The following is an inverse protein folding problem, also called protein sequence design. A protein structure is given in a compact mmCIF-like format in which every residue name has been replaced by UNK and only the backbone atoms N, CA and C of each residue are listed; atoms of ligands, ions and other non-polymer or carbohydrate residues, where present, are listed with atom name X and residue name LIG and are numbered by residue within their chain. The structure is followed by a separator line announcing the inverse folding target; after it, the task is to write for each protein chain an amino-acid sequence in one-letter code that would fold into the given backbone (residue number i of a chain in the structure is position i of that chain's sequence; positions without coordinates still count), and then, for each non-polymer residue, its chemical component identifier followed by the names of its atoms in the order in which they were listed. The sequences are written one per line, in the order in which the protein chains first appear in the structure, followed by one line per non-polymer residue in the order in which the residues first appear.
data_IF_629529818475
#
_entry.id   IF_629529818475
#
_cell.length_a   1.000
_cell.length_b   1.000
_cell.length_c   1.000
_cell.angle_alpha   90.00
_cell.angle_beta   90.00
_cell.angle_gamma   90.00
#
_symmetry.space_group_name_H-M   'P 1'
#
loop_
_entity.id
_entity.type
_entity.pdbx_description
1 polymer ?
#
# COMPACT_ATOMS: atom_id res chain seq x y z
N UNK A 1 0.80 10.67 15.19
CA UNK A 1 0.33 11.61 15.51
C UNK A 1 0.00 12.41 13.80
N UNK A 2 0.60 12.27 12.95
CA UNK A 2 0.14 12.30 11.45
C UNK A 2 -1.03 11.10 10.61
N UNK A 3 -0.33 9.50 11.71
CA UNK A 3 -1.06 8.75 10.50
C UNK A 3 -2.55 8.73 11.07
N UNK A 4 -2.68 9.00 12.42
CA UNK A 4 -4.12 9.46 13.12
C UNK A 4 -4.66 10.85 12.41
N UNK A 5 -4.41 11.44 12.22
CA UNK A 5 -4.90 12.63 11.62
C UNK A 5 -5.01 13.20 10.14
N UNK A 6 -3.87 11.71 9.12
CA UNK A 6 -4.41 11.35 7.71
C UNK A 6 -5.70 10.88 7.93
N UNK A 7 -6.20 9.60 9.02
CA UNK A 7 -7.23 8.56 9.21
C UNK A 7 -8.32 9.34 9.17
N UNK A 8 -8.33 10.23 10.64
CA UNK A 8 -9.65 11.14 10.12
C UNK A 8 -10.08 11.97 9.24
N UNK A 9 -9.03 12.60 8.53
CA UNK A 9 -9.21 13.50 7.63
C UNK A 9 -10.26 12.40 6.37
N UNK A 10 -9.72 11.09 6.09
CA UNK A 10 -10.36 9.98 5.96
C UNK A 10 -11.15 9.77 5.78
N UNK A 11 -11.76 10.24 7.19
CA UNK A 11 -13.18 9.15 8.20
C UNK A 11 -12.82 7.53 7.96
N UNK A 12 -11.28 7.18 7.88
CA UNK A 12 -11.55 5.76 7.91
C UNK A 12 -11.26 5.84 9.50
N UNK A 13 -11.47 4.93 10.19
CA UNK A 13 -11.05 4.33 11.47
C UNK A 13 -10.05 2.82 11.00
N UNK A 14 -9.08 2.82 12.15
CA UNK A 14 -8.25 2.37 11.51
C UNK A 14 -7.73 1.51 12.89
N UNK A 15 -7.63 0.06 12.94
CA UNK A 15 -7.68 -1.01 14.23
C UNK A 15 -6.28 -0.12 14.92
N UNK A 16 -6.24 -0.28 16.24
CA UNK A 16 -4.45 -0.18 16.26
C UNK A 16 -3.70 -0.73 16.03
N UNK A 17 -3.84 -2.29 15.75
CA UNK A 17 -3.00 -2.95 15.14
C UNK A 17 -2.46 -3.04 14.24
N UNK A 18 -3.10 -2.49 13.09
CA UNK A 18 -2.71 -1.81 11.60
C UNK A 18 -2.09 -0.41 11.58
N UNK A 19 -2.60 0.19 12.74
CA UNK A 19 -1.94 1.77 13.13
C UNK A 19 -0.35 1.48 13.64
N UNK A 20 -0.55 0.74 14.83
CA UNK A 20 0.92 0.44 14.91
C UNK A 20 1.83 -0.23 14.16
N UNK A 21 1.18 -1.11 13.44
CA UNK A 21 1.94 -1.81 12.08
C UNK A 21 2.65 -0.82 11.33
N UNK A 22 1.69 0.43 10.90
CA UNK A 22 2.08 1.08 9.84
C UNK A 22 2.74 2.17 10.61
N UNK A 23 2.92 2.62 11.71
CA UNK A 23 4.27 3.77 12.22
C UNK A 23 5.34 2.92 12.61
N UNK A 24 5.36 1.48 12.81
CA UNK A 24 6.77 0.52 12.81
C UNK A 24 7.49 0.43 11.14
N UNK A 25 6.61 0.33 10.23
CA UNK A 25 6.54 0.03 8.55
C UNK A 25 7.91 1.51 8.18
N UNK A 26 7.43 2.90 8.58
CA UNK A 26 7.52 3.81 8.50
C UNK A 26 8.79 4.18 9.48
N UNK A 27 8.70 3.86 10.58
CA UNK A 27 10.39 3.99 11.60
C UNK A 27 11.25 3.34 10.91
N UNK A 28 10.87 1.77 10.30
CA UNK A 28 11.74 0.78 9.84
C UNK A 28 12.46 1.52 8.62
N UNK A 29 11.71 1.93 7.34
CA UNK A 29 11.26 2.58 6.56
C UNK A 29 12.64 3.99 6.38
N UNK A 30 12.35 4.62 7.48
CA UNK A 30 13.66 6.44 7.73
C UNK A 30 14.66 5.75 8.00
N UNK A 31 15.04 4.55 8.67
CA UNK A 31 16.21 4.15 9.20
C UNK A 31 16.95 3.69 7.63
N UNK A 32 16.32 2.66 7.18
CA UNK A 32 16.88 1.58 5.59
C UNK A 32 17.00 2.39 4.33
N UNK A 33 16.36 3.85 4.22
CA UNK A 33 16.29 4.87 3.18
C UNK A 33 17.70 5.05 2.58
N UNK A 34 18.57 4.72 3.08
CA UNK A 34 20.12 5.09 2.54
C UNK A 34 20.42 3.85 2.30
N UNK A 35 19.88 2.38 2.45
CA UNK A 35 20.06 1.20 2.27
C UNK A 35 19.41 0.59 1.41
N UNK A 36 18.38 0.43 1.68
CA UNK A 36 17.64 -0.69 0.84
C UNK A 36 17.10 -0.46 -0.47
N UNK A 37 17.76 0.53 -1.17
CA UNK A 37 17.47 0.77 -2.86
C UNK A 37 17.77 -0.66 -3.90
N UNK A 38 18.90 -0.99 -3.43
CA UNK A 38 19.41 -2.07 -4.41
C UNK A 38 19.61 -3.64 -3.78
N UNK A 39 18.74 -3.89 -2.72
CA UNK A 39 19.49 -4.94 -2.25
C UNK A 39 17.99 -6.07 -2.78
N UNK A 40 16.50 -5.34 -2.93
CA UNK A 40 15.18 -5.96 -2.74
C UNK A 40 15.13 -7.02 -4.19
N UNK A 41 14.85 -7.08 -5.47
CA UNK A 41 14.59 -7.33 -6.59
C UNK A 41 15.43 -8.86 -6.43
N UNK A 42 16.61 -9.08 -5.67
CA UNK A 42 17.37 -10.06 -5.58
C UNK A 42 17.57 -11.02 -4.19
N UNK A 43 17.11 -10.52 -3.52
CA UNK A 43 16.48 -11.61 -2.65
C UNK A 43 15.09 -11.46 -2.35
N UNK A 44 14.20 -11.08 -3.00
CA UNK A 44 12.98 -11.24 -3.45
C UNK A 44 13.20 -13.17 -4.19
N UNK A 45 14.17 -12.74 -5.18
CA UNK A 45 14.08 -14.41 -6.35
C UNK A 45 15.00 -15.35 -5.08
N UNK A 46 16.17 -14.84 -4.26
CA UNK A 46 16.55 -15.96 -3.56
C UNK A 46 15.56 -16.55 -2.31
N UNK A 47 14.74 -15.44 -1.82
CA UNK A 47 13.75 -16.00 -0.90
C UNK A 47 12.99 -17.10 -1.03
N UNK A 48 12.99 -17.32 -2.73
CA UNK A 48 11.87 -18.34 -3.16
C UNK A 48 12.25 -19.45 -2.93
N UNK A 49 13.60 -19.97 -2.18
CA UNK A 49 14.31 -21.41 -2.37
C UNK A 49 14.81 -21.67 -0.80
N UNK A 50 14.36 -20.39 -0.12
CA UNK A 50 14.30 -20.49 1.12
C UNK A 50 13.31 -21.63 2.09
N UNK A 51 13.92 -21.93 3.34
CA UNK A 51 13.06 -22.59 4.44
C UNK A 51 11.45 -21.67 4.64
N UNK A 52 9.93 -22.19 5.25
CA UNK A 52 9.54 -21.77 4.97
C UNK A 52 8.99 -20.24 5.82
N UNK A 53 9.75 -20.01 7.01
CA UNK A 53 10.17 -18.92 7.78
C UNK A 53 10.55 -17.58 6.90
N UNK A 54 11.73 -17.54 6.24
CA UNK A 54 12.32 -17.32 5.30
C UNK A 54 11.24 -16.63 4.22
N UNK A 55 10.33 -17.62 3.76
CA UNK A 55 9.70 -17.18 2.52
C UNK A 55 8.62 -15.84 3.33
N UNK A 56 8.02 -16.28 4.62
CA UNK A 56 6.80 -15.13 5.05
C UNK A 56 7.80 -13.72 5.28
N UNK A 57 9.15 -14.04 5.99
CA UNK A 57 9.96 -12.63 5.95
C UNK A 57 10.10 -12.22 4.57
N UNK A 58 10.50 -12.94 3.20
CA UNK A 58 10.69 -12.24 1.60
C UNK A 58 9.03 -11.45 1.65
N UNK A 59 7.80 -12.64 1.72
CA UNK A 59 6.31 -11.97 1.34
C UNK A 59 6.28 -10.73 2.14
N UNK A 60 6.49 -10.62 3.65
CA UNK A 60 6.21 -10.03 4.37
C UNK A 60 6.93 -7.99 3.96
N UNK A 61 8.13 -8.38 3.63
CA UNK A 61 9.17 -7.51 3.26
C UNK A 61 8.34 -7.00 1.44
N UNK A 62 7.94 -7.92 0.71
CA UNK A 62 7.36 -7.46 -0.26
C UNK A 62 6.12 -6.81 -0.54
N UNK A 63 4.96 -6.69 0.67
CA UNK A 63 4.14 -6.98 0.94
C UNK A 63 4.23 -4.87 1.70
N UNK A 64 4.94 -5.01 2.51
CA UNK A 64 6.06 -3.92 3.13
C UNK A 64 6.31 -2.42 1.86
N UNK A 65 6.88 -2.83 1.44
CA UNK A 65 7.06 -2.46 0.00
C UNK A 65 6.37 -1.93 -1.27
N UNK A 66 5.52 -2.89 -1.51
CA UNK A 66 4.05 -2.34 -2.19
C UNK A 66 3.16 -1.14 -1.43
N UNK A 67 2.44 -1.67 -0.19
CA UNK A 67 2.48 -0.22 0.42
C UNK A 67 3.07 1.19 0.49
N UNK A 68 4.35 1.00 0.87
CA UNK A 68 5.26 2.47 0.68
C UNK A 68 4.88 3.07 -0.76
N UNK A 69 4.94 2.02 -1.84
CA UNK A 69 4.95 2.29 -3.05
C UNK A 69 3.50 2.43 -3.91
N UNK A 70 2.80 2.15 -3.13
CA UNK A 70 1.51 2.88 -3.25
C UNK A 70 0.97 4.01 -2.64
N UNK A 71 1.25 4.04 -1.25
CA UNK A 71 0.97 5.20 -0.61
C UNK A 71 1.84 6.52 -0.44
N UNK A 72 3.17 5.79 -0.44
CA UNK A 72 4.14 6.94 0.02
C UNK A 72 4.75 7.39 -1.27
N UNK A 73 5.24 6.81 -1.87
CA UNK A 73 6.50 6.45 -3.20
C UNK A 73 5.77 6.46 -4.73
N UNK A 74 4.39 6.74 -4.76
CA UNK A 74 3.83 6.53 -6.20
C UNK A 74 4.82 7.32 -7.36
N UNK A 75 5.79 8.22 -7.27
CA UNK A 75 6.67 8.56 -8.25
C UNK A 75 7.70 7.64 -8.40
N UNK A 76 7.92 6.42 -7.49
CA UNK A 76 8.73 5.40 -8.22
C UNK A 76 7.92 4.02 -8.70
N UNK A 77 6.93 4.34 -8.54
CA UNK A 77 5.85 3.42 -9.55
C UNK A 77 5.68 3.46 -10.72
N UNK A 78 6.07 5.05 -10.70
CA UNK A 78 5.91 5.21 -12.15
C UNK A 78 7.21 5.17 -13.31
N UNK A 79 8.68 5.38 -12.33
CA UNK A 79 10.02 5.49 -13.03
C UNK A 79 9.98 4.34 -13.61
N UNK A 80 9.32 2.66 -12.94
CA UNK A 80 8.93 0.99 -13.78
C UNK A 80 8.15 0.53 -14.27
N UNK A 81 7.48 1.39 -14.46
CA UNK A 81 6.49 1.80 -15.61
C UNK A 81 5.28 0.46 -15.05
N UNK A 82 4.85 0.68 -13.94
CA UNK A 82 4.42 -0.66 -13.14
C UNK A 82 2.96 0.43 -12.69
N UNK A 83 1.57 0.02 -12.49
CA UNK A 83 0.48 0.69 -12.26
C UNK A 83 0.73 1.21 -10.75
N UNK A 84 0.04 1.77 -10.26
CA UNK A 84 -0.12 2.14 -8.74
C UNK A 84 -1.06 0.75 -8.43
N UNK A 85 -2.54 0.51 -8.58
CA UNK A 85 -3.05 -1.05 -9.07
C UNK A 85 -1.97 -2.04 -9.05
N UNK A 86 -1.30 -1.94 -9.57
CA UNK A 86 -0.35 -3.56 -9.66
C UNK A 86 0.06 -3.76 -8.41
N UNK A 87 0.99 -2.73 -7.75
CA UNK A 87 1.35 -2.81 -6.46
C UNK A 87 0.36 -2.61 -5.26
N UNK A 88 -1.11 -2.70 -5.10
CA UNK A 88 -2.17 -2.84 -4.73
C UNK A 88 -2.19 -4.35 -4.48
N UNK A 89 -2.44 -4.58 -5.66
CA UNK A 89 -3.06 -6.36 -5.79
C UNK A 89 -1.62 -7.08 -5.60
N UNK A 90 -0.72 -6.72 -5.81
CA UNK A 90 0.79 -7.51 -5.19
C UNK A 90 0.99 -7.29 -3.64
N UNK A 91 0.75 -6.50 -3.17
CA UNK A 91 1.05 -6.35 -1.83
C UNK A 91 -0.05 -7.03 -1.19
N UNK A 92 -1.79 -6.74 -1.40
CA UNK A 92 -2.97 -7.59 -0.95
C UNK A 92 -2.02 -9.43 -0.91
N UNK A 93 -1.27 -9.85 -2.14
CA UNK A 93 -1.77 -11.44 -2.21
C UNK A 93 -0.10 -11.66 -1.45
N UNK A 94 0.81 -10.93 -1.16
CA UNK A 94 2.04 -11.23 -0.43
C UNK A 94 1.70 -10.91 0.82
N UNK A 95 0.81 -10.00 1.73
CA UNK A 95 0.28 -10.46 3.11
C UNK A 95 -0.54 -11.40 3.18
N UNK A 96 -1.92 -11.75 2.12
CA UNK A 96 -2.26 -13.35 2.59
C UNK A 96 -2.03 -14.24 2.57
N UNK A 97 -0.35 -14.00 1.76
CA UNK A 97 -0.03 -15.26 1.80
C UNK A 97 1.25 -15.69 2.95
N UNK A 98 1.22 -14.36 3.76
CA UNK A 98 1.95 -14.44 4.99
C UNK A 98 1.14 -14.93 5.88
N UNK A 99 -0.12 -14.57 5.94
CA UNK A 99 -1.19 -15.19 6.63
C UNK A 99 -1.32 -17.04 6.37
N UNK A 100 -1.56 -16.75 5.78
CA UNK A 100 -1.77 -18.30 5.39
C UNK A 100 -0.83 -19.44 5.94
N UNK A 101 0.88 -18.69 5.87
CA UNK A 101 1.52 -19.95 6.30
C UNK A 101 1.76 -19.49 7.68
N UNK A 102 1.25 -18.84 8.44
CA UNK A 102 1.02 -18.75 10.15
C UNK A 102 -0.14 -18.97 10.46
N UNK A 103 -0.84 -20.13 10.81
CA UNK A 103 -2.23 -20.18 10.41
C UNK A 103 -2.61 -20.34 12.06
N UNK A 104 -3.71 -19.63 12.58
CA UNK A 104 -4.33 -19.39 13.95
C UNK A 104 -3.26 -18.72 14.98
N UNK A 105 -1.99 -18.14 14.08
CA UNK A 105 -1.58 -17.08 15.07
C UNK A 105 -1.79 -15.82 15.29
N UNK A 106 -1.93 -14.64 16.16
CA UNK A 106 -2.09 -13.50 16.04
C UNK A 106 -1.23 -13.24 14.85
N UNK A 107 -0.11 -13.07 14.46
CA UNK A 107 0.25 -12.60 13.56
C UNK A 107 -0.56 -12.97 11.96
N UNK A 108 -1.28 -14.27 11.90
CA UNK A 108 -1.93 -14.36 10.88
C UNK A 108 -3.09 -13.16 10.43
N UNK A 109 -4.01 -13.20 11.55
CA UNK A 109 -4.94 -11.92 11.89
C UNK A 109 -4.34 -11.04 11.69
N UNK A 110 -3.18 -10.45 11.83
CA UNK A 110 -2.71 -9.12 11.43
C UNK A 110 -2.27 -9.34 10.07
N UNK A 111 -1.19 -9.67 9.27
CA UNK A 111 -1.59 -9.90 8.02
C UNK A 111 -2.82 -10.35 6.85
N UNK A 112 -3.53 -10.71 7.39
CA UNK A 112 -4.90 -10.86 7.01
C UNK A 112 -5.84 -9.50 6.95
N UNK A 113 -5.75 -8.51 8.34
CA UNK A 113 -6.36 -7.25 8.37
C UNK A 113 -5.77 -6.56 7.31
N UNK A 114 -4.02 -6.73 6.91
CA UNK A 114 -3.79 -6.40 6.45
C UNK A 114 -3.51 -6.04 5.30
N UNK A 115 -4.12 -7.17 4.62
CA UNK A 115 -4.19 -7.41 3.03
C UNK A 115 -5.24 -6.92 2.85
N UNK A 116 -6.25 -7.15 3.44
CA UNK A 116 -7.83 -6.43 3.65
C UNK A 116 -8.12 -4.54 3.57
N UNK A 117 -7.35 -4.49 4.58
CA UNK A 117 -7.26 -3.25 4.50
C UNK A 117 -6.12 -2.34 3.76
N UNK A 118 -5.30 -2.86 2.83
CA UNK A 118 -4.46 -2.31 2.17
C UNK A 118 -4.89 -1.46 1.75
N UNK A 119 -5.67 -1.14 0.82
CA UNK A 119 -5.99 0.09 -0.06
C UNK A 119 -6.62 1.09 1.20
N UNK A 120 -7.46 0.94 2.11
CA UNK A 120 -7.24 2.02 3.52
C UNK A 120 -6.12 3.05 3.98
N UNK A 121 -4.87 1.95 4.31
CA UNK A 121 -3.71 2.09 4.39
C UNK A 121 -2.87 2.52 3.72
N UNK A 122 -2.87 2.31 2.10
CA UNK A 122 -2.13 3.54 1.22
C UNK A 122 -3.05 4.98 0.99
N UNK A 123 -4.51 5.20 0.92
CA UNK A 123 -4.95 6.02 1.35
C UNK A 123 -4.16 7.09 2.66
N UNK A 124 -4.67 6.59 3.60
CA UNK A 124 -3.51 7.40 4.53
C UNK A 124 -2.68 7.17 4.57
N UNK A 125 -1.35 6.53 4.24
CA UNK A 125 -0.53 6.86 3.72
C UNK A 125 -0.42 8.57 2.67
N UNK A 126 -0.69 8.34 1.89
CA UNK A 126 -1.12 9.17 0.68
C UNK A 126 -1.36 10.89 1.42
N UNK A 127 -2.73 10.88 2.32
CA UNK A 127 -3.18 11.64 2.88
C UNK A 127 -2.21 12.31 4.33
N UNK A 128 -1.52 11.34 4.71
CA UNK A 128 -0.14 11.38 5.11
C UNK A 128 0.76 13.12 4.55
N UNK A 129 1.19 12.08 3.45
CA UNK A 129 2.38 12.66 2.46
C UNK A 129 1.87 14.36 2.14
N UNK A 130 0.61 14.40 1.79
CA UNK A 130 -0.03 15.61 1.97
C UNK A 130 -0.08 16.60 2.56
N UNK A 131 -0.59 16.51 3.91
CA UNK A 131 -0.83 17.29 4.98
C UNK A 131 0.97 17.25 5.34
N UNK A 132 1.87 16.81 5.30
CA UNK A 132 3.51 16.68 5.17
C UNK A 132 3.99 17.91 4.78
N UNK A 133 3.05 18.80 3.46
CA UNK A 133 3.64 19.55 2.51
C UNK A 133 4.15 19.09 1.16
N UNK A 134 3.56 17.56 1.23
CA UNK A 134 4.31 16.95 0.05
C UNK A 134 3.63 17.25 -1.16
N UNK A 135 4.32 17.51 -2.38
CA UNK A 135 3.64 17.54 -3.91
C UNK A 135 2.26 16.29 -3.74
N UNK A 136 1.29 16.79 -4.93
CA UNK A 136 0.25 15.30 -5.01
C UNK A 136 0.38 14.54 -5.44
N UNK A 137 -0.02 13.25 -4.63
CA UNK A 137 0.58 11.60 -4.74
C UNK A 137 0.01 10.91 -6.13
N UNK A 138 -0.83 11.54 -6.50
CA UNK A 138 -1.17 10.88 -7.63
C UNK A 138 -1.78 11.65 -9.06
N UNK A 139 -1.50 10.94 -10.11
CA UNK A 139 -2.06 12.08 -11.24
C UNK A 139 -3.34 11.90 -11.64
N UNK A 140 -4.15 12.51 -12.25
CA UNK A 140 -5.55 12.17 -13.03
C UNK A 140 -5.58 11.07 -13.64
N UNK A 141 -4.41 10.06 -14.16
CA UNK A 141 -5.22 8.99 -14.61
C UNK A 141 -4.92 7.72 -13.61
N UNK A 142 -3.88 8.09 -12.72
CA UNK A 142 -3.64 7.17 -11.84
C UNK A 142 -4.81 7.12 -10.76
N UNK A 143 -5.40 8.15 -10.62
CA UNK A 143 -6.36 8.46 -9.54
C UNK A 143 -7.63 7.91 -10.01
N UNK A 144 -8.11 7.89 -11.53
CA UNK A 144 -8.89 6.99 -12.39
C UNK A 144 -8.63 5.72 -11.83
N UNK A 145 -7.31 5.52 -12.80
CA UNK A 145 -7.07 3.65 -12.80
C UNK A 145 -7.66 3.10 -11.08
N UNK A 146 -6.96 3.33 -10.31
CA UNK A 146 -6.55 3.31 -8.59
C UNK A 146 -8.44 3.78 -8.07
N UNK A 147 -9.60 4.44 -8.52
CA UNK A 147 -10.56 4.44 -8.46
C UNK A 147 -11.23 3.40 -8.94
N UNK A 148 -11.49 2.94 -10.02
CA UNK A 148 -11.77 1.99 -11.06
C UNK A 148 -11.34 1.02 -10.41
N UNK A 149 -10.27 0.42 -10.37
CA UNK A 149 -9.95 -1.13 -9.75
C UNK A 149 -9.69 -1.37 -8.25
N UNK A 150 -9.64 -0.26 -7.71
CA UNK A 150 -9.52 -0.55 -5.93
C UNK A 150 -10.60 0.46 -5.14
N UNK A 151 -11.31 0.80 -5.80
CA UNK A 151 -12.25 1.30 -4.99
C UNK A 151 -11.75 2.82 -4.14
N UNK A 152 -10.74 3.10 -4.01
CA UNK A 152 -9.72 4.00 -3.16
C UNK A 152 -10.89 5.38 -2.99
N UNK A 153 -10.91 5.50 -2.14
CA UNK A 153 -11.48 6.83 -1.70
C UNK A 153 -10.82 8.40 -1.61
N UNK A 154 -8.97 7.82 -1.48
CA UNK A 154 -8.56 9.47 -1.21
C UNK A 154 -8.41 9.88 -3.16
N UNK A 155 -8.38 8.30 -4.05
CA UNK A 155 -8.38 8.62 -5.51
C UNK A 155 -9.57 9.05 -6.01
N UNK A 156 -10.96 8.70 -5.44
CA UNK A 156 -12.36 9.60 -5.69
C UNK A 156 -12.16 11.33 -5.29
N UNK A 157 -11.28 11.79 -4.59
CA UNK A 157 -11.48 12.66 -4.00
C UNK A 157 -10.18 13.54 -4.40
N UNK A 158 -9.47 12.58 -5.11
CA UNK A 158 -8.18 13.20 -5.53
C UNK A 158 -8.79 13.60 -7.30
N UNK A 159 -9.56 13.31 -7.90
CA UNK A 159 -10.40 13.35 -8.99
C UNK A 159 -11.32 14.54 -8.74
N UNK A 160 -12.15 14.38 -7.65
CA UNK A 160 -13.54 15.46 -8.05
C UNK A 160 -12.18 17.11 -7.29
N UNK A 161 -11.28 17.31 -6.59
CA UNK A 161 -10.43 18.18 -6.74
C UNK A 161 -10.00 18.58 -7.88
N UNK A 162 -9.75 17.97 -8.95
CA UNK A 162 -9.27 18.15 -10.40
C UNK A 162 -10.53 18.76 -11.16
N UNK A 163 -11.55 18.42 -11.31
CA UNK A 163 -12.91 18.71 -12.40
C UNK A 163 -14.29 18.95 -11.26
N UNK A 164 -15.09 19.44 -12.05
CA UNK A 164 -16.74 19.32 -11.66
C UNK A 164 -16.96 18.15 -11.80
N UNK A 165 -16.48 16.92 -13.36
CA UNK A 165 -16.93 16.18 -13.75
C UNK A 165 -16.90 14.60 -12.63
N UNK A 166 -17.89 14.08 -12.94
CA UNK A 166 -18.34 12.71 -11.96
C UNK A 166 -17.24 11.80 -13.11
N UNK A 167 -16.54 11.27 -12.29
CA UNK A 167 -16.10 10.28 -13.12
C UNK A 167 -16.62 9.31 -13.47
N UNK A 168 -16.74 8.50 -14.21
CA UNK A 168 -17.61 7.33 -14.54
C UNK A 168 -16.77 5.93 -15.02
N UNK A 169 -17.12 5.19 -14.03
CA UNK A 169 -16.23 4.00 -14.19
C UNK A 169 -15.94 3.28 -15.85
N UNK A 170 -14.91 2.64 -16.28
CA UNK A 170 -15.19 2.10 -17.84
C UNK A 170 -16.13 0.84 -17.67
N UNK A 171 -16.17 0.39 -18.80
CA UNK A 171 -17.48 -1.18 -18.76
C UNK A 171 -16.27 -2.30 -17.59
N UNK A 172 -17.13 -2.78 -16.82
CA UNK A 172 -16.76 -3.76 -16.03
C UNK A 172 -15.64 -4.93 -16.81
N UNK A 173 -14.41 -4.65 -17.39
CA UNK A 173 -13.96 -5.98 -18.03
C UNK A 173 -13.63 -7.15 -16.93
N UNK A 174 -13.98 -7.30 -16.23
CA UNK A 174 -13.66 -8.60 -15.54
C UNK A 174 -14.93 -9.11 -15.49
N UNK A 175 -14.83 -10.13 -16.72
CA UNK A 175 -16.02 -11.15 -17.07
C UNK A 175 -14.79 -12.15 -17.49
#
# INVERSE_FOLDING_TARGET
RLVQEAAQRLEVDLEESLESYLVLLMMRFTEDAEAGHRIMALDYLRGLRQAPRAQAVALRDVGDHCLLCSGLFTQRARRRRVSVSYFVDLGRSAYQQVAERQPGSSLSELFDALAHGFVRLSDVLRAMRELDGGNRSLSALEAMDLWQHQHSTHALRTLESLTDATPIGGPDTRQ
#
